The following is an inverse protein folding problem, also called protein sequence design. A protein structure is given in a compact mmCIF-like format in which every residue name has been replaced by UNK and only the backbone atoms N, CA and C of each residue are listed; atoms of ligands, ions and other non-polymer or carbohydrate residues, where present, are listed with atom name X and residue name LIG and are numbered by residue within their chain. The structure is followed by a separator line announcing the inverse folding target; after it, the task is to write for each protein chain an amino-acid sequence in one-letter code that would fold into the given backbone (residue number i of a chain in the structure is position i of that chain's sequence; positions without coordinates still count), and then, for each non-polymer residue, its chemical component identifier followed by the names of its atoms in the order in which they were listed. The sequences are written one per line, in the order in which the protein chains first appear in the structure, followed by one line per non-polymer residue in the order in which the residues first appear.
data_IF_241010767724
#
_entry.id   IF_241010767724
#
_cell.length_a   1.000
_cell.length_b   1.000
_cell.length_c   1.000
_cell.angle_alpha   90.00
_cell.angle_beta   90.00
_cell.angle_gamma   90.00
#
_symmetry.space_group_name_H-M   'P 1'
#
loop_
_entity.id
_entity.type
_entity.pdbx_description
1 polymer ?
#
# COMPACT_ATOMS: atom_id res chain seq x y z
N UNK A 1 -11.82 -1.31 -10.71
CA UNK A 1 -12.86 -2.35 -9.62
C UNK A 1 -11.47 -1.40 -8.52
N UNK A 2 -12.35 -1.16 -7.17
CA UNK A 2 -11.69 -1.28 -5.98
C UNK A 2 -10.95 -2.02 -5.00
N UNK A 3 -9.94 -1.80 -4.82
CA UNK A 3 -8.97 -3.16 -4.27
C UNK A 3 -8.04 -3.00 -3.38
N UNK A 4 -8.36 -3.61 -1.91
CA UNK A 4 -7.65 -3.30 -1.29
C UNK A 4 -6.25 -4.31 -1.18
N UNK A 5 -5.15 -3.40 -0.58
CA UNK A 5 -3.94 -4.60 -0.30
C UNK A 5 -3.70 -3.83 0.53
N UNK A 6 -2.94 -5.01 0.87
CA UNK A 6 -2.09 -4.52 2.42
C UNK A 6 -0.89 -5.23 2.64
N UNK A 7 0.31 -4.72 3.20
CA UNK A 7 1.42 -4.75 2.63
C UNK A 7 2.05 -3.68 1.52
N UNK A 8 1.13 -2.87 1.31
CA UNK A 8 1.85 -1.99 -0.35
C UNK A 8 3.17 -1.85 -0.29
N UNK A 9 3.60 -1.54 0.60
CA UNK A 9 5.20 -0.69 0.95
C UNK A 9 6.18 -1.58 0.79
N UNK A 10 5.68 -3.17 1.18
CA UNK A 10 6.28 -4.57 1.01
C UNK A 10 6.63 -4.56 -0.82
N UNK A 11 7.31 -5.78 -0.68
CA UNK A 11 8.42 -6.33 -1.70
C UNK A 11 6.72 -6.88 -2.95
N UNK A 12 6.07 -7.71 -2.22
CA UNK A 12 5.07 -8.36 -3.07
C UNK A 12 3.99 -7.41 -3.45
N UNK A 13 3.12 -6.69 -2.11
CA UNK A 13 2.26 -5.65 -2.28
C UNK A 13 2.47 -4.61 -3.21
N UNK A 14 4.10 -3.77 -3.52
CA UNK A 14 4.28 -2.73 -4.47
C UNK A 14 3.87 -3.39 -5.51
N UNK A 15 4.43 -4.72 -6.02
CA UNK A 15 3.94 -5.21 -7.21
C UNK A 15 3.25 -5.37 -8.04
N UNK A 16 2.02 -6.54 -6.99
CA UNK A 16 0.34 -6.25 -7.09
C UNK A 16 0.39 -4.94 -6.98
N UNK A 17 -0.06 -3.61 -6.46
CA UNK A 17 -0.39 -2.64 -6.53
C UNK A 17 -0.31 -2.02 -8.02
N UNK A 18 0.86 -1.86 -8.16
CA UNK A 18 1.02 -1.65 -9.30
C UNK A 18 0.74 -2.11 -10.22
N UNK A 19 0.93 -3.77 -10.36
CA UNK A 19 0.10 -4.37 -11.70
C UNK A 19 -1.53 -4.12 -11.89
N UNK A 20 -2.19 -3.77 -10.75
CA UNK A 20 -3.68 -3.15 -10.62
C UNK A 20 -3.91 -2.28 -11.16
N UNK A 21 -2.93 -1.06 -10.88
CA UNK A 21 -3.52 0.20 -11.13
C UNK A 21 -2.61 -0.03 -12.28
N UNK A 22 -1.65 -0.76 -13.51
CA UNK A 22 -1.56 -0.90 -14.64
C UNK A 22 -2.99 -1.08 -15.59
N UNK A 23 -3.39 -1.79 -14.98
CA UNK A 23 -4.60 -2.42 -15.20
C UNK A 23 -6.10 -1.57 -15.01
N UNK A 24 -5.62 -0.26 -14.59
CA UNK A 24 -6.76 0.77 -14.38
C UNK A 24 -7.81 0.64 -13.09
N UNK A 25 -7.23 -0.37 -12.20
CA UNK A 25 -8.17 -0.28 -11.22
C UNK A 25 -7.66 0.79 -10.12
N UNK A 26 -8.62 0.89 -9.31
CA UNK A 26 -8.38 1.59 -7.97
C UNK A 26 -7.94 0.84 -6.88
N UNK A 27 -6.15 0.93 -6.31
CA UNK A 27 -6.45 0.63 -5.06
C UNK A 27 -5.67 1.80 -3.87
N UNK A 28 -6.21 0.88 -2.86
CA UNK A 28 -6.12 1.41 -1.22
C UNK A 28 -4.71 0.38 -1.12
N UNK A 29 -3.82 1.04 -1.02
CA UNK A 29 -2.78 0.61 -0.05
C UNK A 29 -3.01 0.56 1.20
N UNK A 30 -2.87 -0.63 2.18
CA UNK A 30 -2.26 -0.37 3.73
C UNK A 30 -1.20 -0.96 4.03
N UNK A 31 -0.51 0.06 5.30
CA UNK A 31 0.80 -0.57 5.55
C UNK A 31 1.25 -0.09 6.82
N UNK A 32 1.76 -0.70 7.68
CA UNK A 32 2.26 -0.07 8.93
C UNK A 32 3.41 0.68 8.67
N UNK A 33 4.51 0.47 7.63
CA UNK A 33 5.86 1.07 7.34
C UNK A 33 6.77 0.57 8.27
N UNK A 34 6.47 -0.60 9.19
CA UNK A 34 7.36 -0.95 10.11
C UNK A 34 8.84 -1.09 10.06
N UNK A 35 9.39 -0.62 11.11
CA UNK A 35 11.08 -0.25 10.68
C UNK A 35 11.87 -2.24 10.14
N UNK A 36 10.63 -3.30 10.33
CA UNK A 36 11.77 -4.19 10.23
C UNK A 36 13.18 -4.87 8.86
N UNK A 37 12.95 -3.57 7.89
CA UNK A 37 13.94 -2.96 7.24
C UNK A 37 14.21 -1.95 6.40
N UNK A 38 15.41 -1.71 6.38
CA UNK A 38 15.78 -0.35 5.67
C UNK A 38 14.57 0.31 5.31
N UNK A 39 14.35 1.56 5.41
CA UNK A 39 12.84 2.04 5.84
C UNK A 39 12.79 2.50 4.63
N UNK A 40 14.42 3.10 4.26
CA UNK A 40 13.81 4.13 3.12
C UNK A 40 13.83 3.43 1.81
N UNK A 41 13.67 2.00 1.41
CA UNK A 41 13.11 1.24 0.74
C UNK A 41 11.29 0.88 0.55
N UNK A 42 10.67 0.79 1.28
CA UNK A 42 9.14 1.15 1.88
C UNK A 42 9.22 2.57 1.47
N UNK A 43 9.58 3.68 1.38
CA UNK A 43 9.02 4.77 0.99
C UNK A 43 9.33 5.11 0.13
N UNK A 44 10.58 4.45 -0.81
CA UNK A 44 10.54 5.15 -1.89
C UNK A 44 9.61 4.24 -3.05
N UNK A 45 9.53 2.97 -2.61
CA UNK A 45 8.19 2.12 -3.34
C UNK A 45 6.74 2.76 -3.13
N UNK A 46 6.35 3.04 -1.91
CA UNK A 46 5.44 4.03 -1.63
C UNK A 46 5.19 5.67 -2.57
N UNK A 47 6.39 6.11 -2.75
CA UNK A 47 6.50 7.40 -3.41
C UNK A 47 6.40 7.27 -4.93
N UNK A 48 6.44 5.52 -5.72
CA UNK A 48 6.35 5.63 -7.00
C UNK A 48 4.77 5.52 -6.74
N UNK A 49 4.15 4.34 -5.72
CA UNK A 49 2.76 4.37 -5.87
C UNK A 49 1.81 5.44 -5.59
N UNK A 50 2.26 6.64 -4.84
CA UNK A 50 1.69 7.89 -4.72
C UNK A 50 1.68 8.58 -6.05
N UNK A 51 2.35 8.05 -7.49
CA UNK A 51 2.17 8.98 -8.42
C UNK A 51 1.33 8.64 -9.46
N UNK A 52 0.80 7.45 -8.88
CA UNK A 52 -0.61 6.82 -9.73
C UNK A 52 -2.11 7.58 -9.21
N UNK A 53 -2.94 7.95 -9.84
CA UNK A 53 -3.76 8.78 -9.92
C UNK A 53 -4.97 7.84 -9.05
N UNK A 54 -4.88 6.65 -9.74
CA UNK A 54 -6.19 6.20 -8.97
C UNK A 54 -5.56 4.77 -7.60
N UNK A 55 -4.56 5.53 -7.22
CA UNK A 55 -3.98 4.72 -5.84
C UNK A 55 -4.30 5.83 -4.67
N UNK A 56 -4.75 5.37 -3.29
CA UNK A 56 -4.48 5.80 -1.81
C UNK A 56 -4.05 4.91 -1.04
N UNK A 57 -3.03 5.52 0.02
CA UNK A 57 -2.46 5.10 1.03
C UNK A 57 -3.12 5.46 2.31
N UNK A 58 -3.21 4.22 3.50
CA UNK A 58 -3.21 4.34 4.15
C UNK A 58 -2.34 3.86 5.01
N UNK A 59 -1.69 4.43 6.01
CA UNK A 59 -0.73 3.95 7.23
C UNK A 59 -1.50 3.10 8.52
N UNK A 60 -1.88 1.89 8.46
CA UNK A 60 -2.20 1.93 9.52
C UNK A 60 -1.92 0.06 9.86
N UNK A 61 -1.40 -0.54 10.88
CA UNK A 61 -1.48 -1.26 11.34
C UNK A 61 -2.73 -2.37 11.35
N UNK A 62 -2.55 -3.94 11.13
CA UNK A 62 -3.51 -4.90 10.66
C UNK A 62 -4.04 -5.25 12.05
N UNK A 63 -3.55 -5.63 12.88
CA UNK A 63 -3.43 -5.59 14.61
C UNK A 63 -4.50 -4.78 14.87
N UNK A 64 -4.91 -3.42 14.06
CA UNK A 64 -5.80 -2.60 15.03
C UNK A 64 -6.80 -2.63 14.74
N UNK A 65 -7.81 -3.67 15.26
CA UNK A 65 -9.05 -3.68 14.98
C UNK A 65 -9.78 -2.00 14.98
N UNK A 66 -9.81 -1.79 15.92
CA UNK A 66 -10.58 -0.60 16.07
C UNK A 66 -10.41 0.12 14.67
N UNK A 67 -9.33 0.85 14.49
CA UNK A 67 -8.91 1.44 13.28
C UNK A 67 -9.48 0.83 11.89
N UNK A 68 -9.70 -0.67 12.04
CA UNK A 68 -9.77 -1.78 10.62
C UNK A 68 -11.53 -1.40 10.43
N UNK A 69 -12.55 -1.42 11.84
CA UNK A 69 -13.88 -1.15 12.00
C UNK A 69 -14.74 -0.30 11.94
N UNK A 70 -13.94 0.77 11.96
CA UNK A 70 -14.62 2.19 11.76
C UNK A 70 -14.55 2.88 10.51
#
# INVERSE_FOLDING_TARGET
VKILVTGAAGFIGYHTAKALLARGDEVVGLDNLNHYYDVNLKHSRLEILRKEPCFEFVQLDLSDRDAIAG
#
